data_IF_577272312568
#
_entry.id   IF_577272312568
#
_cell.length_a   1.000
_cell.length_b   1.000
_cell.length_c   1.000
_cell.angle_alpha   90.00
_cell.angle_beta   90.00
_cell.angle_gamma   90.00
#
_symmetry.space_group_name_H-M   'P 1'
#
loop_
_entity.id
_entity.type
_entity.pdbx_description
1 polymer ?
#
# COMPACT_ATOMS: atom_id res chain seq x y z
N UNK A 1 -4.43 -1.85 28.38
CA UNK A 1 -4.69 -1.13 26.81
C UNK A 1 -3.96 -2.02 25.96
N UNK A 2 -5.56 -2.87 25.08
CA UNK A 2 -5.10 -4.21 24.36
C UNK A 2 -4.98 -3.42 23.10
N UNK A 3 -3.83 -3.36 22.39
CA UNK A 3 -4.00 -3.06 21.20
C UNK A 3 -4.74 -3.95 20.24
N UNK A 4 -5.70 -3.02 19.38
CA UNK A 4 -6.72 -3.41 18.72
C UNK A 4 -6.43 -4.74 17.37
N UNK A 5 -4.88 -4.03 16.83
CA UNK A 5 -4.55 -4.99 15.72
C UNK A 5 -2.95 -5.15 16.25
N UNK A 6 -2.84 -6.42 16.52
CA UNK A 6 -0.99 -6.87 16.94
C UNK A 6 -0.42 -6.40 15.64
N UNK A 7 1.27 -5.84 15.56
CA UNK A 7 1.84 -5.21 14.31
C UNK A 7 2.11 -6.52 13.95
N UNK A 8 2.19 -7.48 14.11
CA UNK A 8 2.68 -8.88 14.17
C UNK A 8 1.23 -9.25 12.61
N UNK A 9 0.33 -9.00 12.58
CA UNK A 9 -0.38 -9.13 11.60
C UNK A 9 0.13 -8.37 10.19
N UNK A 10 -0.31 -6.72 10.70
CA UNK A 10 -0.32 -5.97 9.67
C UNK A 10 1.43 -6.42 8.71
N UNK A 11 2.74 -6.92 9.82
CA UNK A 11 3.76 -7.56 9.20
C UNK A 11 3.55 -8.57 8.38
N UNK A 12 2.71 -9.50 8.81
CA UNK A 12 2.62 -10.56 8.09
C UNK A 12 1.28 -10.43 6.39
N UNK A 13 0.77 -9.33 6.55
CA UNK A 13 0.24 -8.80 4.94
C UNK A 13 1.01 -8.44 4.68
N UNK A 14 2.24 -7.23 4.93
CA UNK A 14 3.10 -6.56 3.97
C UNK A 14 4.32 -7.90 3.67
N UNK A 15 4.82 -8.69 4.95
CA UNK A 15 5.65 -10.18 4.04
C UNK A 15 4.70 -10.70 3.19
N UNK A 16 3.53 -10.99 2.80
CA UNK A 16 2.67 -11.60 1.90
C UNK A 16 3.03 -11.53 0.53
N UNK A 17 3.55 -10.31 -0.27
CA UNK A 17 4.10 -9.80 -1.00
C UNK A 17 5.43 -8.72 -1.30
N UNK A 18 6.02 -9.03 -2.35
CA UNK A 18 7.08 -7.66 -2.17
C UNK A 18 6.59 -6.56 -2.63
N UNK A 19 5.50 -6.35 -3.38
CA UNK A 19 4.62 -5.05 -3.13
C UNK A 19 3.61 -5.54 -2.90
N UNK A 20 3.01 -4.52 -1.48
CA UNK A 20 1.93 -4.25 -1.05
C UNK A 20 0.94 -2.83 -0.96
N UNK A 21 0.40 -2.50 -1.17
CA UNK A 21 -0.91 -1.55 -1.45
C UNK A 21 -1.61 -1.72 -0.34
N UNK A 22 -2.02 -0.18 0.38
CA UNK A 22 -3.14 -0.13 1.69
C UNK A 22 -3.54 0.68 0.52
N UNK A 23 -4.96 0.57 0.64
CA UNK A 23 -5.80 1.36 -0.40
C UNK A 23 -7.42 1.21 -0.30
N UNK A 24 -7.82 2.11 -1.49
CA UNK A 24 -9.30 2.07 -0.83
C UNK A 24 -9.82 1.53 -2.16
N UNK A 25 -11.10 0.30 -2.25
CA UNK A 25 -10.81 -0.78 -3.18
C UNK A 25 -10.13 -1.85 -3.08
N UNK A 26 -10.24 -2.62 -4.54
CA UNK A 26 -9.58 -3.62 -4.77
C UNK A 26 -8.70 -3.42 -6.13
N UNK A 27 -7.93 -4.63 -6.59
CA UNK A 27 -7.31 -5.11 -7.91
C UNK A 27 -8.25 -4.60 -8.73
N UNK A 28 -7.77 -3.61 -9.67
CA UNK A 28 -8.72 -3.43 -11.04
C UNK A 28 -10.11 -3.03 -10.34
N UNK A 29 -10.05 -2.66 -9.55
CA UNK A 29 -11.18 -1.87 -9.06
C UNK A 29 -11.59 -0.78 -7.79
N UNK A 30 -10.36 0.28 -8.19
CA UNK A 30 -10.20 1.46 -7.11
C UNK A 30 -11.50 2.21 -6.63
N UNK A 31 -11.51 2.55 -5.28
CA UNK A 31 -12.71 3.14 -5.52
C UNK A 31 -12.20 4.74 -5.07
N UNK A 32 -10.87 5.06 -5.34
CA UNK A 32 -10.36 6.34 -5.16
C UNK A 32 -9.36 6.59 -5.85
N UNK A 33 -9.36 7.64 -6.93
CA UNK A 33 -8.50 8.50 -8.00
C UNK A 33 -6.98 8.20 -7.67
N UNK A 34 -6.84 8.41 -6.19
CA UNK A 34 -4.68 8.42 -5.70
C UNK A 34 -5.01 6.77 -5.66
N UNK A 35 -5.64 5.96 -5.17
CA UNK A 35 -5.58 4.40 -5.25
C UNK A 35 -5.48 4.02 -6.79
N UNK A 36 -6.14 4.58 -7.77
CA UNK A 36 -6.36 4.13 -9.28
C UNK A 36 -4.90 4.35 -9.46
N UNK A 37 -4.41 5.77 -9.09
CA UNK A 37 -2.78 6.02 -10.03
C UNK A 37 -2.08 5.19 -10.06
N UNK A 38 -1.97 4.79 -8.16
CA UNK A 38 -0.95 3.49 -7.53
C UNK A 38 -0.83 2.47 -8.46
N UNK A 39 -2.62 1.78 -8.92
CA UNK A 39 -2.69 0.65 -9.28
C UNK A 39 -1.85 0.67 -10.78
N UNK A 40 -2.60 1.84 -11.25
CA UNK A 40 -1.98 1.75 -13.28
C UNK A 40 -0.69 1.48 -13.16
N UNK A 41 0.63 2.55 -12.65
CA UNK A 41 1.55 2.77 -12.39
C UNK A 41 2.07 0.85 -12.33
N UNK A 42 1.86 0.36 -11.42
CA UNK A 42 1.80 -1.09 -11.03
C UNK A 42 1.59 -1.84 -12.52
N UNK A 43 0.78 -1.98 -13.56
CA UNK A 43 -0.11 -2.65 -14.04
C UNK A 43 0.98 -1.70 -15.49
N UNK A 44 1.40 -0.48 -15.77
CA UNK A 44 1.93 -0.21 -16.80
C UNK A 44 3.56 -0.61 -16.45
N UNK A 45 3.78 -0.67 -15.44
CA UNK A 45 5.61 -1.72 -15.66
C UNK A 45 5.24 -3.24 -15.18
N UNK A 46 4.36 -3.95 -15.59
CA UNK A 46 3.83 -5.26 -15.15
C UNK A 46 4.64 -5.89 -13.63
N UNK A 47 3.78 -5.15 -12.69
CA UNK A 47 5.00 -5.80 -11.44
C UNK A 47 3.23 -6.32 -10.87
N UNK A 48 3.90 -7.33 -10.29
CA UNK A 48 2.64 -8.20 -9.36
C UNK A 48 2.52 -7.41 -8.15
N UNK A 49 1.52 -7.09 -7.50
CA UNK A 49 1.04 -6.69 -6.34
C UNK A 49 0.21 -7.07 -4.93
N UNK A 50 -0.18 -6.86 -4.18
CA UNK A 50 -1.33 -7.52 -3.40
C UNK A 50 -1.95 -5.90 -2.76
N UNK A 51 -3.11 -6.15 -3.03
CA UNK A 51 -3.84 -4.70 -2.72
C UNK A 51 -4.60 -5.41 -1.00
N UNK A 52 -4.63 -4.19 -0.50
CA UNK A 52 -5.56 -5.14 0.76
C UNK A 52 -6.12 -3.37 1.07
N UNK A 53 -7.64 -3.68 1.04
CA UNK A 53 -8.46 -2.92 0.88
C UNK A 53 -8.90 -2.43 2.19
N UNK A 54 -8.92 -1.27 2.88
CA UNK A 54 -8.66 -0.45 3.95
C UNK A 54 -10.14 -0.34 4.29
N UNK A 55 -11.35 0.09 3.04
CA UNK A 55 -12.23 0.27 3.23
C UNK A 55 -13.08 -0.97 4.40
N UNK A 56 -12.51 -2.21 3.98
CA UNK A 56 -13.64 -3.40 4.93
C UNK A 56 -12.98 -3.48 6.29
N UNK A 57 -11.99 -3.20 6.89
CA UNK A 57 -11.44 -3.15 8.15
C UNK A 57 -11.20 -1.63 8.37
N UNK A 58 -11.81 -1.08 9.57
CA UNK A 58 -11.77 0.17 10.18
C UNK A 58 -10.40 0.36 11.35
N UNK A 59 -10.16 -0.68 11.60
CA UNK A 59 -9.02 -0.71 12.69
C UNK A 59 -7.56 -1.32 11.98
N UNK A 60 -7.69 -2.06 10.99
CA UNK A 60 -6.30 -1.76 10.46
C UNK A 60 -6.07 -0.60 9.52
N UNK A 61 -7.38 0.50 9.12
CA UNK A 61 -7.15 1.63 8.58
C UNK A 61 -6.61 2.18 9.41
N UNK A 62 -6.74 2.34 10.85
CA UNK A 62 -6.21 3.16 11.75
C UNK A 62 -5.10 3.15 12.34
N UNK A 63 -5.04 1.64 12.50
CA UNK A 63 -3.34 0.65 12.87
C UNK A 63 -2.39 1.63 11.79
N UNK A 64 -2.54 1.32 10.76
CA UNK A 64 -1.77 1.85 9.59
C UNK A 64 -1.29 2.86 9.25
N UNK A 65 -2.02 4.01 9.72
CA UNK A 65 -1.73 5.69 10.03
C UNK A 65 -0.81 5.54 10.63
N UNK A 66 -0.83 4.60 11.69
CA UNK A 66 -0.04 4.87 13.19
C UNK A 66 1.34 3.67 12.93
N UNK A 67 1.42 2.98 12.40
CA UNK A 67 2.36 1.99 12.04
C UNK A 67 3.47 2.49 10.75
N UNK A 68 2.88 3.15 9.47
CA UNK A 68 3.72 3.48 9.13
C UNK A 68 4.07 5.52 9.32
N UNK A 69 3.19 5.96 10.38
CA UNK A 69 3.85 7.45 10.38
C UNK A 69 3.59 8.20 9.32
N UNK A 70 2.27 7.65 8.60
CA UNK A 70 1.66 8.40 7.64
C UNK A 70 0.16 8.36 7.65
N UNK A 71 -0.26 9.95 7.48
CA UNK A 71 -1.91 9.91 7.55
C UNK A 71 -2.71 9.59 6.34
N UNK A 72 -2.14 9.59 5.01
CA UNK A 72 -2.77 9.45 3.77
C UNK A 72 -2.88 8.00 3.09
N UNK A 73 -3.75 7.75 1.83
CA UNK A 73 -3.77 6.49 1.69
C UNK A 73 -3.94 6.76 0.17
N UNK A 74 -3.71 5.93 -0.62
CA UNK A 74 -3.12 4.99 -0.45
C UNK A 74 -1.10 4.74 -0.01
N UNK A 75 -1.35 3.58 0.48
CA UNK A 75 0.05 3.64 1.21
C UNK A 75 0.33 2.20 0.74
N UNK A 76 1.85 2.35 -0.12
CA UNK A 76 2.60 1.11 -0.56
C UNK A 76 3.79 1.18 0.45
N UNK A 77 3.61 -0.84 0.60
CA UNK A 77 5.24 -0.93 0.74
C UNK A 77 6.33 -2.08 -0.25
N UNK A 78 7.64 -1.97 -0.14
CA UNK A 78 8.31 -3.00 -0.86
C UNK A 78 9.21 -3.77 -0.10
N UNK A 79 9.13 -4.79 -0.27
CA UNK A 79 10.27 -5.89 0.58
C UNK A 79 9.90 -5.87 1.73
N UNK A 80 8.78 -5.63 2.68
CA UNK A 80 8.56 -4.53 4.04
C UNK A 80 8.58 -3.95 4.43
N UNK A 81 9.45 -2.97 3.63
CA UNK A 81 9.71 -0.89 3.73
C UNK A 81 8.57 -0.23 2.96
N UNK A 82 8.17 0.64 4.15
CA UNK A 82 7.06 1.82 3.81
C UNK A 82 7.90 2.40 2.68
N UNK A 83 7.21 2.95 1.61
CA UNK A 83 8.07 3.75 0.23
C UNK A 83 7.67 5.01 0.71
N UNK A 84 5.70 5.20 0.63
CA UNK A 84 5.26 6.21 0.64
C UNK A 84 3.66 6.36 -0.20
N UNK A 85 2.84 7.42 -0.33
CA UNK A 85 1.90 7.35 -0.65
C UNK A 85 1.51 7.61 -1.98
N UNK A 86 0.97 7.71 -2.82
CA UNK A 86 0.77 8.13 -4.17
C UNK A 86 1.50 8.70 -5.04
N UNK A 87 1.75 10.00 -4.21
CA UNK A 87 2.53 10.93 -5.05
C UNK A 87 4.32 10.47 -5.45
N UNK A 88 4.48 9.92 -4.33
CA UNK A 88 5.82 9.54 -4.09
C UNK A 88 6.49 8.38 -4.70
N UNK A 89 4.93 6.90 -5.07
CA UNK A 89 5.02 6.42 -6.39
C UNK A 89 4.81 6.88 -7.14
N UNK A 90 4.39 7.90 -7.87
CA UNK A 90 4.43 8.82 -9.23
C UNK A 90 5.73 8.80 -9.26
N UNK A 91 6.23 9.75 -8.67
CA UNK A 91 7.56 10.42 -8.59
C UNK A 91 8.81 9.22 -9.03
N UNK A 92 8.72 8.01 -8.48
CA UNK A 92 9.34 6.88 -8.75
C UNK A 92 9.49 6.57 -9.61
N UNK A 93 8.51 6.23 -10.45
CA UNK A 93 7.27 5.84 -11.69
C UNK A 93 8.42 6.73 -12.60
N UNK A 94 7.70 8.08 -12.69
CA UNK A 94 8.63 9.12 -13.48
C UNK A 94 10.12 9.35 -13.83
N UNK A 95 10.71 8.92 -12.69
CA UNK A 95 12.37 8.65 -12.26
C UNK A 95 12.76 7.26 -12.50
N UNK A 96 12.31 6.22 -13.15
CA UNK A 96 12.09 5.36 -13.35
C UNK A 96 13.17 4.08 -11.96
N UNK A 97 12.93 4.19 -10.89
CA UNK A 97 13.13 4.08 -9.72
C UNK A 97 12.96 3.28 -9.00
N UNK A 98 11.68 2.64 -9.63
CA UNK A 98 11.08 1.16 -9.26
C UNK A 98 12.16 -0.15 -9.68
N UNK A 99 13.19 -0.18 -8.71
CA UNK A 99 13.93 -1.74 -9.26
C UNK A 99 13.06 -2.66 -8.16
N UNK A 100 12.79 -3.39 -8.82
CA UNK A 100 12.50 -5.20 -8.59
C UNK A 100 13.36 -6.03 -8.88
N UNK A 101 14.75 -6.29 -8.41
CA UNK A 101 15.48 -7.61 -8.42
C UNK A 101 14.79 -8.87 -8.14
#
# INVERSE_FOLDING_TARGET
MTELYPHTEIKALIASNPIVVFGKGEQGQPMCGFTAKVQNVFEDLDLEYAMVNILKDSDLRAEMKTFSDWPTFPQVYLNGEFIGGCDIVLEMHENGQFIVE
#
